data_IF_704606034512
#
_entry.id   IF_704606034512
#
_cell.length_a   1.000
_cell.length_b   1.000
_cell.length_c   1.000
_cell.angle_alpha   90.00
_cell.angle_beta   90.00
_cell.angle_gamma   90.00
#
_symmetry.space_group_name_H-M   'P 1'
#
loop_
_entity.id
_entity.type
_entity.pdbx_description
1 polymer ?
#
# COMPACT_ATOMS: atom_id res chain seq x y z
N UNK A 1 -29.28 70.13 16.63
CA UNK A 1 -30.72 70.37 16.73
C UNK A 1 -30.92 69.59 14.75
N UNK A 2 -32.07 69.45 14.64
CA UNK A 2 -32.68 69.20 13.66
C UNK A 2 -33.92 69.21 12.63
N UNK A 3 -34.38 68.94 11.55
CA UNK A 3 -35.24 69.14 10.74
C UNK A 3 -35.79 68.09 10.02
N UNK A 4 -37.02 67.84 10.75
CA UNK A 4 -37.96 66.70 10.45
C UNK A 4 -39.09 67.33 9.38
N UNK A 5 -40.12 66.76 8.88
CA UNK A 5 -41.53 66.65 8.88
C UNK A 5 -42.24 65.19 8.20
N UNK A 6 -42.45 64.42 8.69
CA UNK A 6 -43.63 64.37 9.28
C UNK A 6 -44.76 64.09 7.88
N UNK A 7 -45.37 62.97 8.25
CA UNK A 7 -46.74 61.94 7.21
C UNK A 7 -47.99 63.22 6.89
N UNK A 8 -49.22 62.85 6.39
CA UNK A 8 -50.02 61.63 7.34
C UNK A 8 -50.80 60.42 6.64
N UNK A 9 -51.62 59.88 7.18
CA UNK A 9 -52.73 58.83 6.58
C UNK A 9 -53.83 59.29 6.20
N UNK A 10 -54.77 58.40 5.38
CA UNK A 10 -55.85 57.73 5.69
C UNK A 10 -56.90 57.21 4.24
N UNK A 11 -57.43 55.40 5.17
CA UNK A 11 -57.83 54.91 4.39
C UNK A 11 -59.52 55.78 3.54
N UNK A 12 -60.15 55.06 2.52
CA UNK A 12 -61.30 54.23 2.58
C UNK A 12 -61.82 52.88 2.26
N UNK A 13 -61.43 51.32 2.00
CA UNK A 13 -62.74 50.79 2.00
C UNK A 13 -63.88 49.83 1.18
N UNK A 14 -63.73 48.55 1.46
CA UNK A 14 -64.93 47.82 0.69
C UNK A 14 -64.15 46.85 -0.21
N UNK A 15 -64.57 45.80 0.21
CA UNK A 15 -64.81 44.32 -0.98
C UNK A 15 -64.44 43.24 -0.37
N UNK A 16 -65.09 42.75 0.81
CA UNK A 16 -65.05 41.25 1.36
C UNK A 16 -66.73 40.56 0.11
N UNK A 17 -66.14 39.93 -0.71
CA UNK A 17 -66.63 38.30 -0.70
C UNK A 17 -66.27 37.88 -2.11
N UNK A 18 -66.27 36.26 -2.04
CA UNK A 18 -65.88 35.86 -3.16
C UNK A 18 -64.74 35.27 -3.13
N UNK A 19 -64.29 34.61 -1.93
CA UNK A 19 -62.92 33.90 -2.16
C UNK A 19 -62.91 32.54 -1.13
N UNK A 20 -63.93 32.24 -0.17
CA UNK A 20 -64.22 31.64 0.27
C UNK A 20 -64.63 30.24 -0.20
N UNK A 21 -65.61 30.10 -1.30
CA UNK A 21 -66.38 29.63 -2.18
C UNK A 21 -65.22 28.53 -3.04
N UNK A 22 -63.92 28.80 -3.03
CA UNK A 22 -63.38 28.24 -4.41
C UNK A 22 -62.16 27.37 -4.11
N UNK A 23 -61.81 27.43 -2.37
CA UNK A 23 -61.08 26.92 -1.35
C UNK A 23 -61.33 25.34 -1.35
N UNK A 24 -63.11 24.74 -1.14
CA UNK A 24 -63.42 23.92 -0.54
C UNK A 24 -63.77 22.86 -1.69
N UNK A 25 -63.59 23.22 -2.47
CA UNK A 25 -64.38 22.58 -3.86
C UNK A 25 -62.89 21.89 -4.86
N UNK A 26 -61.85 22.62 -3.92
CA UNK A 26 -60.72 21.75 -4.71
C UNK A 26 -60.20 20.55 -4.04
N UNK A 27 -60.29 20.84 -3.14
CA UNK A 27 -59.76 19.60 -2.05
C UNK A 27 -60.58 18.55 -1.92
N UNK A 28 -62.14 18.42 -2.24
CA UNK A 28 -63.01 17.37 -2.07
C UNK A 28 -62.60 16.53 -3.40
N UNK A 29 -61.98 16.88 -4.54
CA UNK A 29 -61.98 16.26 -6.10
C UNK A 29 -60.48 15.61 -6.02
N UNK A 30 -59.48 16.37 -4.86
CA UNK A 30 -58.28 15.63 -4.91
C UNK A 30 -57.55 14.42 -3.73
N UNK A 31 -59.20 13.91 -3.31
CA UNK A 31 -59.86 12.74 -2.27
C UNK A 31 -60.18 11.49 -3.01
N UNK A 32 -60.96 12.28 -3.93
CA UNK A 32 -61.36 10.97 -5.04
C UNK A 32 -60.37 10.28 -5.74
N UNK A 33 -59.46 11.37 -6.47
CA UNK A 33 -58.29 10.81 -7.28
C UNK A 33 -57.43 9.72 -6.68
N UNK A 34 -56.92 10.27 -5.20
CA UNK A 34 -55.87 9.53 -4.80
C UNK A 34 -56.78 8.10 -4.04
N UNK A 35 -58.35 8.16 -3.88
CA UNK A 35 -58.83 6.52 -3.59
C UNK A 35 -58.87 5.83 -4.89
N UNK A 36 -58.70 6.37 -5.88
CA UNK A 36 -59.37 5.46 -7.38
C UNK A 36 -58.13 4.80 -7.65
N UNK A 37 -56.53 5.69 -7.19
CA UNK A 37 -55.34 4.94 -7.31
C UNK A 37 -55.14 3.87 -6.54
N UNK A 38 -55.68 4.09 -5.51
CA UNK A 38 -55.31 3.39 -4.18
C UNK A 38 -55.71 2.17 -4.54
N UNK A 39 -57.14 1.98 -5.13
CA UNK A 39 -57.83 0.68 -5.43
C UNK A 39 -57.91 -0.28 -6.67
N UNK A 40 -56.87 0.57 -7.72
CA UNK A 40 -55.80 -0.34 -8.83
C UNK A 40 -55.02 -0.41 -8.09
N UNK A 41 -54.08 -0.03 -7.38
CA UNK A 41 -53.03 -1.13 -6.68
C UNK A 41 -52.89 -2.23 -6.06
N UNK A 42 -54.32 -1.79 -4.67
CA UNK A 42 -54.16 -3.01 -3.83
C UNK A 42 -54.78 -4.39 -5.13
N UNK A 43 -55.29 -4.16 -6.10
CA UNK A 43 -55.73 -5.44 -6.92
C UNK A 43 -54.61 -6.19 -7.76
N UNK A 44 -53.62 -5.28 -7.83
CA UNK A 44 -52.60 -5.69 -8.19
C UNK A 44 -51.16 -6.75 -7.19
N UNK A 45 -51.59 -6.46 -6.22
CA UNK A 45 -50.33 -7.22 -5.00
C UNK A 45 -50.79 -8.15 -5.12
N UNK A 46 -51.74 -9.28 -5.14
CA UNK A 46 -52.35 -10.51 -4.85
C UNK A 46 -51.43 -11.73 -5.83
N UNK A 47 -51.23 -10.53 -7.58
CA UNK A 47 -51.01 -11.86 -8.69
C UNK A 47 -49.08 -11.50 -8.56
N UNK A 48 -48.67 -10.44 -8.37
CA UNK A 48 -46.57 -10.32 -8.38
C UNK A 48 -46.50 -11.64 -6.58
N UNK A 49 -47.08 -12.04 -6.19
CA UNK A 49 -46.36 -12.53 -4.78
C UNK A 49 -46.22 -14.17 -5.48
N UNK A 50 -46.88 -14.90 -6.15
CA UNK A 50 -47.20 -16.20 -6.62
C UNK A 50 -45.93 -16.33 -7.68
N UNK A 51 -45.58 -15.06 -8.63
CA UNK A 51 -44.62 -15.11 -9.56
C UNK A 51 -43.44 -15.04 -8.85
N UNK A 52 -43.62 -14.69 -8.25
CA UNK A 52 -41.61 -14.00 -7.51
C UNK A 52 -41.14 -15.70 -6.53
N UNK A 53 -42.24 -16.19 -6.12
CA UNK A 53 -42.44 -17.84 -4.93
C UNK A 53 -41.46 -18.85 -6.48
N UNK A 54 -42.13 -18.49 -7.97
CA UNK A 54 -41.78 -19.88 -8.37
C UNK A 54 -40.44 -19.26 -9.01
N UNK A 55 -39.26 -18.37 -8.67
CA UNK A 55 -38.09 -17.93 -9.56
C UNK A 55 -37.16 -18.32 -8.36
N UNK A 56 -37.54 -18.58 -6.72
CA UNK A 56 -36.48 -19.28 -6.14
C UNK A 56 -36.00 -20.48 -6.48
N UNK A 57 -36.39 -21.27 -6.94
CA UNK A 57 -35.50 -22.21 -7.74
C UNK A 57 -34.16 -21.64 -8.57
N UNK A 58 -34.36 -20.76 -9.38
CA UNK A 58 -33.47 -20.09 -10.53
C UNK A 58 -32.48 -19.85 -9.65
N UNK A 59 -32.35 -18.92 -8.53
CA UNK A 59 -30.79 -18.77 -7.90
C UNK A 59 -30.10 -19.88 -7.66
N UNK A 60 -30.65 -20.80 -7.74
CA UNK A 60 -29.26 -22.61 -7.58
C UNK A 60 -29.11 -22.68 -8.77
N UNK A 61 -29.70 -22.08 -10.20
CA UNK A 61 -29.42 -22.58 -10.89
C UNK A 61 -28.19 -21.65 -12.02
N UNK A 62 -27.93 -20.57 -11.43
CA UNK A 62 -26.60 -19.53 -11.67
C UNK A 62 -25.32 -19.48 -10.84
N UNK A 63 -24.48 -20.18 -10.54
CA UNK A 63 -23.61 -19.32 -10.30
C UNK A 63 -22.96 -18.36 -10.35
N UNK A 64 -22.81 -18.08 -12.29
CA UNK A 64 -22.72 -16.37 -12.46
C UNK A 64 -23.20 -15.49 -12.08
N UNK A 65 -24.41 -15.60 -11.44
CA UNK A 65 -25.48 -14.41 -11.13
C UNK A 65 -24.88 -14.05 -9.40
N UNK A 66 -24.27 -15.89 -9.13
CA UNK A 66 -24.10 -15.31 -7.23
C UNK A 66 -22.30 -14.96 -7.39
N UNK A 67 -21.90 -15.12 -8.27
CA UNK A 67 -20.39 -14.55 -8.63
C UNK A 67 -20.43 -12.78 -9.25
N UNK A 68 -21.40 -12.77 -9.88
CA UNK A 68 -21.47 -11.51 -10.37
C UNK A 68 -21.95 -10.69 -8.98
N UNK A 69 -22.98 -11.27 -8.20
CA UNK A 69 -23.53 -10.43 -7.37
C UNK A 69 -22.19 -9.97 -6.11
N UNK A 70 -21.17 -11.08 -5.74
CA UNK A 70 -20.27 -10.81 -5.19
C UNK A 70 -19.20 -10.08 -5.94
N UNK A 71 -19.19 -9.88 -6.98
CA UNK A 71 -18.14 -8.88 -7.99
C UNK A 71 -19.14 -7.44 -7.89
N UNK A 72 -20.27 -7.17 -7.73
CA UNK A 72 -20.97 -6.19 -7.79
C UNK A 72 -21.19 -6.03 -6.29
N UNK A 73 -20.80 -6.70 -5.39
CA UNK A 73 -20.89 -5.37 -3.57
C UNK A 73 -20.01 -4.37 -3.66
N UNK A 74 -20.62 -3.21 -4.01
CA UNK A 74 -19.98 -2.21 -3.72
C UNK A 74 -18.61 -2.03 -2.37
N UNK A 75 -17.56 -2.07 -3.16
CA UNK A 75 -16.30 -2.09 -2.04
C UNK A 75 -16.48 -1.13 -0.89
N UNK A 76 -16.17 -1.75 0.36
CA UNK A 76 -16.56 -1.10 1.24
C UNK A 76 -15.32 0.08 1.81
N UNK A 77 -15.83 1.40 1.90
CA UNK A 77 -14.54 2.31 2.42
C UNK A 77 -14.40 2.02 3.72
N UNK A 78 -13.48 1.65 4.33
CA UNK A 78 -13.44 1.92 5.59
C UNK A 78 -13.69 3.25 6.05
N UNK A 79 -14.52 3.29 7.83
CA UNK A 79 -14.54 4.27 8.14
C UNK A 79 -13.03 5.36 8.51
N UNK A 80 -13.48 6.56 8.80
CA UNK A 80 -11.96 7.24 9.85
C UNK A 80 -11.97 6.36 11.16
N UNK A 81 -10.46 6.35 11.47
CA UNK A 81 -10.13 5.91 12.88
C UNK A 81 -8.69 7.01 13.14
N UNK A 82 -8.98 7.64 14.22
CA UNK A 82 -7.76 8.27 15.09
C UNK A 82 -6.85 7.58 15.18
N UNK A 83 -5.67 8.03 15.40
CA UNK A 83 -4.47 6.90 15.88
C UNK A 83 -4.81 7.37 17.72
N UNK A 84 -4.18 6.56 18.31
CA UNK A 84 -3.71 6.23 19.64
C UNK A 84 -2.77 7.42 20.08
N UNK A 85 -1.90 7.54 19.31
CA UNK A 85 -1.33 8.71 19.47
C UNK A 85 -0.70 9.67 18.31
N UNK A 86 -0.31 10.54 18.15
CA UNK A 86 0.59 11.14 16.60
C UNK A 86 2.57 11.27 17.57
N UNK A 87 2.89 10.44 16.79
CA UNK A 87 4.90 10.23 17.37
C UNK A 87 5.28 11.31 17.22
N UNK A 88 4.72 12.47 16.74
CA UNK A 88 5.53 14.29 16.74
C UNK A 88 7.06 14.01 15.99
N UNK A 89 7.36 12.50 15.43
CA UNK A 89 8.27 12.86 15.17
C UNK A 89 8.89 13.21 13.51
N UNK A 90 10.36 13.66 13.33
CA UNK A 90 10.45 14.63 12.08
C UNK A 90 10.71 13.25 11.08
N UNK A 91 10.30 13.78 9.72
CA UNK A 91 10.66 12.64 8.77
C UNK A 91 12.02 11.73 8.66
N UNK A 92 12.74 12.20 9.55
CA UNK A 92 14.35 11.27 9.95
C UNK A 92 13.76 10.08 10.79
N UNK A 93 13.20 9.93 11.52
CA UNK A 93 12.73 9.13 12.64
C UNK A 93 13.51 9.74 13.92
N UNK A 94 14.48 9.35 13.69
CA UNK A 94 15.29 10.44 14.60
C UNK A 94 15.69 12.00 14.51
N UNK A 95 15.90 12.66 15.97
CA UNK A 95 16.10 13.67 15.85
C UNK A 95 17.16 14.09 14.64
N UNK A 96 16.59 15.26 14.25
CA UNK A 96 17.26 15.94 12.78
C UNK A 96 18.83 16.21 13.06
N UNK A 97 19.43 16.00 12.17
CA UNK A 97 21.12 16.38 12.17
C UNK A 97 20.98 18.09 11.65
N UNK A 98 22.37 17.78 11.82
CA UNK A 98 22.85 19.54 11.23
C UNK A 98 22.62 19.62 9.47
N UNK A 99 21.45 20.65 9.10
CA UNK A 99 22.09 20.08 7.48
C UNK A 99 23.08 20.61 6.70
N UNK A 100 23.52 19.86 5.93
CA UNK A 100 24.65 19.91 4.82
C UNK A 100 23.98 20.02 3.30
N UNK A 101 24.39 20.99 2.72
CA UNK A 101 23.89 21.09 1.53
C UNK A 101 24.65 20.26 0.31
N UNK A 102 26.05 20.30 0.64
CA UNK A 102 26.99 19.60 -0.43
C UNK A 102 26.87 18.36 -0.43
N UNK A 103 26.57 17.38 1.00
CA UNK A 103 26.56 16.19 0.74
C UNK A 103 24.93 15.37 0.53
N UNK A 104 24.30 16.21 1.17
CA UNK A 104 22.47 15.86 0.92
C UNK A 104 21.86 16.23 -0.74
N UNK A 105 22.78 17.11 -1.51
CA UNK A 105 22.00 17.70 -2.71
C UNK A 105 22.06 16.44 -3.61
N UNK A 106 21.04 16.06 -4.20
CA UNK A 106 21.13 15.07 -5.38
C UNK A 106 20.94 16.10 -6.99
N UNK A 107 22.44 15.87 -7.62
CA UNK A 107 22.08 16.75 -9.15
C UNK A 107 21.33 15.78 -9.96
N UNK A 108 20.38 15.89 -10.35
CA UNK A 108 19.66 15.42 -11.69
C UNK A 108 19.35 16.29 -12.71
N UNK A 109 20.34 17.44 -12.73
CA UNK A 109 20.58 17.95 -13.72
C UNK A 109 21.29 17.57 -14.70
N UNK A 110 20.25 18.56 -16.16
CA UNK A 110 21.07 17.91 -17.77
C UNK A 110 22.39 17.79 -17.43
N UNK A 111 23.24 17.11 -17.71
CA UNK A 111 24.61 16.21 -18.09
C UNK A 111 25.10 16.01 -16.30
N UNK A 112 24.40 15.98 -15.65
CA UNK A 112 25.19 15.69 -14.33
C UNK A 112 25.52 13.87 -14.05
N UNK A 113 24.73 13.05 -15.29
CA UNK A 113 24.78 11.53 -15.25
C UNK A 113 23.49 10.84 -14.61
N UNK A 114 22.67 11.83 -13.70
CA UNK A 114 21.72 11.63 -13.47
C UNK A 114 20.39 12.10 -14.01
N UNK A 115 20.39 12.84 -14.94
CA UNK A 115 18.97 13.45 -15.55
C UNK A 115 18.14 12.72 -15.81
N UNK A 116 17.15 12.88 -15.40
CA UNK A 116 15.68 11.79 -15.98
C UNK A 116 15.56 11.22 -17.39
N UNK A 117 15.95 9.72 -17.23
CA UNK A 117 15.76 9.46 -18.96
C UNK A 117 14.10 8.59 -18.88
N UNK A 118 12.90 8.86 -19.76
CA UNK A 118 12.11 7.90 -19.66
C UNK A 118 12.50 6.35 -20.34
N UNK A 119 12.18 5.71 -18.87
CA UNK A 119 12.34 4.31 -19.82
C UNK A 119 11.62 3.92 -21.04
N UNK A 120 12.42 3.09 -21.75
CA UNK A 120 12.57 3.08 -23.09
C UNK A 120 11.67 1.59 -23.02
N UNK A 121 12.06 0.85 -24.88
CA UNK A 121 11.37 -0.23 -25.02
C UNK A 121 12.44 -1.65 -23.99
N UNK A 122 11.74 -2.39 -23.18
CA UNK A 122 12.39 -2.96 -22.65
C UNK A 122 12.93 -2.83 -21.03
N UNK A 123 12.49 -1.84 -20.62
CA UNK A 123 13.54 -1.35 -19.38
C UNK A 123 12.09 -1.51 -18.53
N UNK A 124 12.64 -2.14 -17.68
CA UNK A 124 11.29 -2.66 -16.47
C UNK A 124 11.42 -1.85 -14.92
N UNK A 125 9.78 -1.41 -14.98
CA UNK A 125 9.68 -0.59 -13.62
C UNK A 125 8.25 -1.53 -12.85
N UNK A 126 8.50 -1.78 -11.09
CA UNK A 126 7.59 -2.39 -10.49
C UNK A 126 6.44 -1.53 -9.71
N UNK A 127 6.68 -1.58 -8.81
CA UNK A 127 5.31 -1.12 -7.80
C UNK A 127 5.79 -0.07 -7.04
N UNK A 128 7.28 -0.44 -6.72
CA UNK A 128 8.17 0.79 -5.82
C UNK A 128 8.54 2.10 -6.82
N UNK A 129 7.98 2.60 -6.43
CA UNK A 129 8.26 4.42 -6.64
C UNK A 129 9.44 4.84 -6.48
N UNK A 130 10.24 4.50 -5.75
CA UNK A 130 11.58 4.98 -5.23
C UNK A 130 12.68 3.86 -6.00
N UNK A 131 12.20 2.79 -6.54
CA UNK A 131 13.19 2.26 -7.40
C UNK A 131 13.02 2.46 -8.95
N UNK A 132 11.90 3.02 -9.16
CA UNK A 132 11.26 3.34 -10.48
C UNK A 132 12.03 4.75 -10.73
N UNK A 133 12.36 5.56 -9.56
CA UNK A 133 13.24 6.52 -9.92
C UNK A 133 14.26 6.35 -9.52
N UNK A 134 14.68 5.96 -9.13
CA UNK A 134 16.13 5.48 -9.05
C UNK A 134 17.14 5.10 -10.45
N UNK A 135 15.70 3.80 -10.86
CA UNK A 135 16.54 3.75 -12.25
C UNK A 135 16.40 4.67 -13.47
N UNK A 136 15.11 5.31 -13.40
CA UNK A 136 14.90 6.55 -14.12
C UNK A 136 15.79 7.60 -14.18
N UNK A 137 16.58 7.67 -13.13
CA UNK A 137 17.68 8.64 -13.17
C UNK A 137 18.98 8.06 -13.22
N UNK A 138 19.45 6.85 -13.10
CA UNK A 138 20.48 5.74 -13.64
C UNK A 138 21.74 5.67 -12.43
N UNK A 139 20.92 6.08 -11.14
CA UNK A 139 21.90 5.31 -9.42
C UNK A 139 21.38 3.81 -9.70
N UNK A 140 20.40 3.53 -10.30
CA UNK A 140 20.06 2.38 -10.52
C UNK A 140 20.30 1.87 -12.27
N UNK A 141 20.84 0.91 -12.64
CA UNK A 141 20.84 0.61 -14.15
C UNK A 141 19.14 0.78 -14.40
N UNK A 142 18.98 1.51 -15.96
CA UNK A 142 18.07 2.09 -16.25
C UNK A 142 17.25 1.23 -16.40
N UNK A 143 17.82 -0.71 -17.14
CA UNK A 143 16.88 -1.35 -17.66
C UNK A 143 16.34 -2.04 -16.19
N UNK A 144 16.31 -1.74 -15.09
CA UNK A 144 16.21 -2.12 -13.81
C UNK A 144 16.14 -3.82 -13.65
N UNK A 145 17.11 -4.06 -14.37
CA UNK A 145 17.95 -5.77 -13.85
C UNK A 145 19.22 -5.32 -12.79
N UNK A 146 19.27 -5.47 -11.28
CA UNK A 146 19.88 -4.88 -10.94
C UNK A 146 20.74 -5.87 -9.98
N UNK A 147 22.42 -5.60 -9.64
CA UNK A 147 22.99 -6.67 -8.60
C UNK A 147 22.82 -6.49 -7.13
N UNK A 148 22.97 -6.86 -6.30
CA UNK A 148 23.38 -6.42 -5.10
C UNK A 148 23.88 -5.07 -4.75
N UNK A 149 25.13 -5.44 -5.43
CA UNK A 149 26.20 -4.31 -4.91
C UNK A 149 25.68 -2.95 -5.61
N UNK A 150 24.81 -2.69 -6.74
CA UNK A 150 24.39 -2.03 -7.50
C UNK A 150 23.17 -1.05 -6.55
N UNK A 151 22.56 -2.24 -6.23
CA UNK A 151 22.08 -1.74 -5.06
C UNK A 151 21.74 -1.25 -4.00
N UNK A 152 23.19 -1.67 -3.39
CA UNK A 152 23.91 -0.84 -1.94
C UNK A 152 24.48 0.52 -2.21
N UNK A 153 24.93 0.59 -3.57
CA UNK A 153 25.33 1.45 -4.09
C UNK A 153 24.39 2.96 -3.89
N UNK A 154 23.87 2.56 -5.38
CA UNK A 154 23.15 3.26 -5.85
C UNK A 154 21.34 4.33 -4.81
N UNK A 155 21.18 2.67 -4.21
CA UNK A 155 20.58 3.60 -2.96
C UNK A 155 20.76 4.19 -2.10
N UNK A 156 21.95 4.13 -1.48
CA UNK A 156 22.86 4.52 -0.65
C UNK A 156 23.26 6.09 -1.00
N UNK A 157 23.81 6.13 -2.32
CA UNK A 157 24.00 7.81 -3.11
C UNK A 157 22.41 8.38 -2.93
N UNK A 158 21.87 7.88 -3.37
CA UNK A 158 20.20 8.70 -3.38
C UNK A 158 19.44 8.91 -2.35
N UNK A 159 19.49 7.76 -1.45
CA UNK A 159 18.33 7.91 -0.77
C UNK A 159 19.15 7.63 0.75
N UNK A 160 20.67 7.65 0.77
CA UNK A 160 21.09 7.24 1.91
C UNK A 160 20.24 5.99 3.21
N UNK A 161 20.28 5.08 1.64
CA UNK A 161 19.84 3.78 2.58
C UNK A 161 21.32 3.29 2.89
N UNK A 162 21.13 3.07 4.11
CA UNK A 162 22.07 2.12 5.09
C UNK A 162 22.65 0.54 4.30
N UNK A 163 23.92 0.33 3.99
CA UNK A 163 23.96 -0.92 3.28
C UNK A 163 23.29 -2.24 4.04
N UNK A 164 23.36 -2.01 5.28
CA UNK A 164 22.65 -3.38 6.29
C UNK A 164 21.63 -3.48 5.19
N UNK A 165 20.78 -2.54 5.21
CA UNK A 165 19.08 -2.58 4.43
C UNK A 165 19.23 -3.01 3.38
N UNK A 166 19.80 -2.34 2.18
CA UNK A 166 19.94 -2.55 0.70
C UNK A 166 20.51 -3.75 0.53
N UNK A 167 21.77 -4.63 1.12
CA UNK A 167 21.96 -5.75 1.55
C UNK A 167 20.78 -7.04 1.57
N UNK A 168 20.11 -6.42 2.90
CA UNK A 168 19.02 -7.35 2.92
C UNK A 168 18.37 -7.39 2.31
N UNK A 169 18.06 -6.17 1.77
CA UNK A 169 16.43 -6.05 0.45
C UNK A 169 16.52 -7.10 -0.36
N UNK A 170 18.50 -6.92 -1.21
CA UNK A 170 18.46 -6.78 -2.45
C UNK A 170 18.93 -8.67 -2.15
N UNK A 171 19.35 -9.37 -1.53
CA UNK A 171 19.31 -10.58 -1.51
C UNK A 171 18.11 -11.45 -1.41
N UNK A 172 17.36 -10.50 -0.59
CA UNK A 172 16.07 -11.57 -0.21
C UNK A 172 14.81 -11.45 -1.55
N UNK A 173 15.43 -10.26 -2.45
CA UNK A 173 14.73 -9.93 -4.10
C UNK A 173 15.20 -11.30 -4.76
N UNK A 174 17.11 -11.23 -4.82
CA UNK A 174 17.58 -12.70 -5.78
C UNK A 174 17.18 -13.74 -4.90
N UNK A 175 17.26 -13.93 -4.02
CA UNK A 175 16.65 -15.34 -3.69
C UNK A 175 15.09 -15.59 -4.15
N UNK A 176 14.51 -14.76 -3.73
CA UNK A 176 12.51 -15.02 -3.87
C UNK A 176 12.66 -15.04 -5.45
N UNK A 177 13.15 -14.18 -6.34
CA UNK A 177 12.59 -14.12 -7.55
C UNK A 177 13.84 -13.14 -8.63
N UNK A 178 14.60 -13.74 -8.28
CA UNK A 178 15.93 -13.36 -9.20
C UNK A 178 17.12 -14.49 -9.65
N UNK A 179 18.16 -13.94 -10.18
CA UNK A 179 19.07 -15.72 -10.45
C UNK A 179 20.38 -15.52 -9.07
N UNK A 180 20.23 -16.23 -8.20
CA UNK A 180 21.47 -16.29 -7.18
C UNK A 180 22.58 -16.42 -8.06
N UNK A 181 22.64 -16.92 -9.47
CA UNK A 181 24.05 -17.01 -10.20
C UNK A 181 25.25 -15.44 -10.35
N UNK A 182 23.89 -14.95 -10.55
CA UNK A 182 24.97 -13.36 -11.05
C UNK A 182 24.59 -12.57 -10.25
N UNK A 183 23.95 -13.35 -8.84
CA UNK A 183 23.11 -12.09 -7.93
C UNK A 183 22.58 -10.82 -8.13
N UNK A 184 21.66 -10.94 -9.32
CA UNK A 184 20.56 -9.87 -9.55
C UNK A 184 19.23 -10.26 -10.20
N UNK A 185 18.33 -9.37 -9.81
CA UNK A 185 17.21 -9.57 -9.73
C UNK A 185 16.95 -8.04 -10.20
N UNK A 186 15.58 -8.30 -10.85
CA UNK A 186 14.35 -7.29 -11.40
C UNK A 186 13.54 -6.58 -10.73
N UNK A 187 13.56 -5.25 -10.42
CA UNK A 187 12.61 -4.25 -9.35
C UNK A 187 11.04 -4.06 -10.00
N UNK A 188 11.06 -4.74 -11.60
CA UNK A 188 9.77 -5.20 -11.57
C UNK A 188 9.60 -6.30 -11.87
N UNK A 189 9.11 -6.89 -13.49
CA UNK A 189 8.80 -8.28 -13.49
C UNK A 189 10.15 -9.06 -14.46
N UNK A 190 8.99 -10.00 -14.66
CA UNK A 190 10.00 -11.18 -14.77
C UNK A 190 11.50 -10.84 -15.82
N UNK A 191 12.73 -11.38 -16.04
CA UNK A 191 13.67 -11.45 -16.96
C UNK A 191 14.56 -12.59 -17.15
N UNK A 192 15.53 -12.75 -18.07
CA UNK A 192 16.45 -13.79 -18.66
C UNK A 192 16.87 -14.24 -17.24
N UNK A 193 17.03 -15.53 -16.72
CA UNK A 193 17.65 -16.07 -15.83
C UNK A 193 19.15 -16.58 -16.58
N UNK A 194 20.06 -16.97 -15.81
CA UNK A 194 20.93 -17.89 -16.06
C UNK A 194 21.03 -19.23 -16.64
N UNK A 195 20.07 -19.78 -15.30
CA UNK A 195 19.15 -21.14 -15.77
C UNK A 195 17.62 -20.93 -15.51
N UNK A 196 16.91 -21.51 -16.37
CA UNK A 196 15.55 -21.99 -16.09
C UNK A 196 15.23 -22.28 -15.21
N UNK A 197 15.54 -22.81 -14.31
CA UNK A 197 15.22 -23.01 -12.96
C UNK A 197 15.08 -21.85 -11.94
N UNK A 198 15.61 -21.09 -12.36
CA UNK A 198 15.73 -20.03 -11.42
C UNK A 198 14.39 -19.28 -11.36
N UNK A 199 13.64 -18.33 -10.54
CA UNK A 199 12.05 -17.99 -10.79
C UNK A 199 12.46 -16.67 -12.19
N UNK A 200 13.31 -15.63 -11.26
CA UNK A 200 13.66 -14.87 -12.47
C UNK A 200 12.15 -14.20 -12.26
N UNK A 201 11.67 -13.76 -11.52
CA UNK A 201 10.33 -13.36 -12.08
C UNK A 201 10.16 -11.64 -11.52
N UNK A 202 11.19 -11.33 -11.04
CA UNK A 202 11.45 -10.13 -10.69
C UNK A 202 10.95 -9.59 -8.88
N UNK A 203 10.82 -8.48 -8.56
CA UNK A 203 9.64 -7.56 -7.27
C UNK A 203 8.07 -8.24 -7.35
N UNK A 204 7.58 -8.40 -8.68
CA UNK A 204 6.32 -8.26 -9.49
C UNK A 204 5.79 -9.64 -9.04
N UNK A 205 7.03 -10.46 -9.25
CA UNK A 205 6.07 -12.03 -9.06
C UNK A 205 6.01 -12.55 -7.85
N UNK A 206 6.86 -11.85 -6.98
CA UNK A 206 6.33 -11.92 -5.37
C UNK A 206 5.68 -11.99 -4.47
N UNK A 207 3.96 -12.13 -5.08
CA UNK A 207 3.20 -12.00 -4.57
C UNK A 207 2.91 -13.28 -3.01
N UNK A 208 2.30 -12.30 -1.81
CA UNK A 208 2.75 -13.03 -0.51
C UNK A 208 3.98 -12.79 -0.06
N UNK A 209 4.99 -12.86 -0.71
CA UNK A 209 6.42 -13.43 -0.68
C UNK A 209 6.97 -12.06 -0.17
N UNK A 210 6.99 -11.16 -0.65
CA UNK A 210 7.65 -10.06 -0.79
C UNK A 210 6.72 -8.45 -1.37
N UNK A 211 6.33 -8.44 -2.82
CA UNK A 211 5.19 -8.07 -2.48
C UNK A 211 4.00 -8.79 -1.78
N UNK A 212 2.91 -7.65 -1.59
CA UNK A 212 1.81 -7.86 -0.38
C UNK A 212 0.78 -7.23 -0.31
N UNK A 213 -0.13 -7.28 -0.01
CA UNK A 213 -1.58 -6.73 0.29
C UNK A 213 -1.58 -5.32 0.49
N UNK A 214 -2.79 -4.24 0.72
CA UNK A 214 -2.74 -3.31 1.29
C UNK A 214 -1.54 -2.16 1.08
N UNK A 215 -0.55 -2.38 0.17
CA UNK A 215 0.17 -1.20 -0.73
C UNK A 215 0.09 0.11 -0.48
N UNK A 216 0.61 1.25 -0.65
CA UNK A 216 0.39 1.98 -0.30
C UNK A 216 -0.41 2.90 -1.06
N UNK A 217 -0.42 2.41 -2.57
CA UNK A 217 -1.39 2.82 -3.38
C UNK A 217 -1.26 1.99 -4.88
N UNK A 218 -0.85 0.51 -4.68
CA UNK A 218 -1.09 -0.49 -5.39
C UNK A 218 -1.73 -1.24 -5.17
N UNK A 219 -3.01 -1.78 -5.69
CA UNK A 219 -3.81 -2.56 -5.92
C UNK A 219 -3.67 -4.28 -4.93
N UNK A 220 -4.52 -4.60 -4.48
CA UNK A 220 -4.33 -6.13 -3.92
C UNK A 220 -4.64 -7.22 -4.90
N UNK A 221 -3.21 -8.32 -5.15
CA UNK A 221 -3.45 -9.37 -6.57
C UNK A 221 -4.87 -9.70 -6.73
N UNK A 222 -5.15 -10.34 -5.76
CA UNK A 222 -6.71 -11.31 -5.88
C UNK A 222 -7.87 -10.63 -6.62
N UNK A 223 -7.89 -9.13 -5.82
CA UNK A 223 -8.86 -7.78 -6.58
C UNK A 223 -8.86 -7.89 -7.84
N UNK A 224 -7.42 -7.75 -8.06
CA UNK A 224 -6.84 -7.14 -9.66
C UNK A 224 -6.59 -8.46 -10.57
N UNK A 225 -7.18 -9.27 -10.59
CA UNK A 225 -7.08 -10.89 -11.48
C UNK A 225 -5.38 -10.52 -11.48
N UNK A 226 -5.20 -10.83 -10.55
CA UNK A 226 -3.04 -11.64 -10.21
C UNK A 226 -2.50 -10.59 -10.71
N UNK A 227 -3.04 -8.97 -10.86
CA UNK A 227 -2.01 -8.10 -11.36
C UNK A 227 -1.58 -7.05 -9.95
N UNK A 228 -0.26 -7.16 -9.46
CA UNK A 228 0.40 -6.61 -8.47
C UNK A 228 0.63 -5.07 -8.69
N UNK A 229 0.38 -4.61 -10.28
CA UNK A 229 0.85 -3.22 -10.44
C UNK A 229 -0.43 -1.84 -10.43
N UNK A 230 -1.59 -2.94 -10.56
CA UNK A 230 -2.61 -1.96 -10.74
C UNK A 230 -2.38 -0.67 -9.89
N UNK A 231 -2.65 0.36 -10.04
CA UNK A 231 -2.49 1.55 -9.63
C UNK A 231 -4.47 2.05 -9.05
N UNK A 232 -4.09 2.60 -7.79
CA UNK A 232 -5.79 2.46 -7.27
C UNK A 232 -6.07 4.17 -6.78
N UNK A 233 -6.25 4.47 -7.50
CA UNK A 233 -6.84 5.98 -7.31
C UNK A 233 -7.51 6.75 -6.15
N UNK A 234 -8.69 5.27 -5.44
CA UNK A 234 -8.98 5.38 -4.20
C UNK A 234 -8.10 5.75 -3.19
N UNK A 235 -6.87 4.92 -3.21
CA UNK A 235 -5.41 5.18 -2.19
C UNK A 235 -4.94 5.90 -2.28
N UNK A 236 -4.78 6.42 -3.38
CA UNK A 236 -3.74 7.62 -4.01
C UNK A 236 -4.56 8.93 -3.15
N UNK A 237 -6.04 8.86 -3.58
CA UNK A 237 -6.65 10.15 -3.15
C UNK A 237 -6.74 10.31 -1.46
N UNK A 238 -7.19 9.17 -1.19
CA UNK A 238 -6.67 8.94 0.12
C UNK A 238 -5.60 9.27 0.58
N UNK A 239 -4.56 9.13 0.43
CA UNK A 239 -3.24 9.63 1.20
C UNK A 239 -3.24 11.05 0.65
N UNK A 240 -3.36 11.50 -0.58
CA UNK A 240 -3.34 12.99 -0.82
C UNK A 240 -4.26 13.77 -0.19
N UNK A 241 -5.50 13.48 0.63
CA UNK A 241 -6.54 14.24 1.36
C UNK A 241 -5.57 14.15 2.94
N UNK A 242 -4.61 13.58 3.32
CA UNK A 242 -4.40 13.55 4.72
C UNK A 242 -3.43 14.74 4.97
N UNK A 243 -2.65 15.13 4.14
CA UNK A 243 -2.01 16.27 4.36
C UNK A 243 -1.31 17.70 2.85
N UNK A 244 -0.58 18.27 3.75
CA UNK A 244 0.09 19.19 2.22
C UNK A 244 1.79 18.64 2.79
N UNK A 245 1.99 18.56 4.03
CA UNK A 245 3.06 18.50 4.20
C UNK A 245 3.04 16.78 4.73
N UNK A 246 3.85 15.86 4.66
CA UNK A 246 3.08 14.40 5.23
C UNK A 246 4.29 14.16 5.71
N UNK A 247 4.15 13.34 7.22
CA UNK A 247 4.46 13.08 7.97
C UNK A 247 4.58 11.18 8.35
N UNK A 248 5.57 10.59 9.35
CA UNK A 248 5.32 9.36 9.24
C UNK A 248 3.77 9.28 9.95
N UNK A 249 2.86 10.37 11.10
CA UNK A 249 1.72 10.06 11.11
C UNK A 249 0.72 9.78 9.87
N UNK A 250 0.97 10.37 8.94
CA UNK A 250 0.14 10.44 8.18
C UNK A 250 0.16 9.37 7.27
N UNK A 251 1.39 8.49 7.14
CA UNK A 251 1.56 7.45 6.27
C UNK A 251 1.39 5.95 7.42
N UNK A 252 1.12 6.21 8.46
CA UNK A 252 0.38 5.20 9.40
C UNK A 252 -0.81 5.19 9.42
N UNK A 253 -1.84 6.45 8.99
CA UNK A 253 -2.93 6.28 8.82
C UNK A 253 -3.28 6.16 7.36
N UNK A 254 -2.58 6.10 6.77
CA UNK A 254 -2.62 5.23 5.23
C UNK A 254 -2.24 3.98 5.20
N UNK A 255 -1.50 3.36 6.09
CA UNK A 255 -1.45 2.26 6.08
C UNK A 255 -2.39 1.50 6.55
N UNK A 256 -3.06 1.94 7.76
CA UNK A 256 -4.22 1.58 8.75
C UNK A 256 -5.49 1.56 7.54
N UNK A 257 -5.72 2.80 6.85
CA UNK A 257 -6.61 2.60 5.76
C UNK A 257 -7.10 1.12 4.69
N UNK A 258 -5.83 1.68 4.27
CA UNK A 258 -5.07 0.36 3.65
C UNK A 258 -5.25 -0.90 3.90
N UNK A 259 -4.57 -1.39 5.23
CA UNK A 259 -5.09 -2.70 5.50
C UNK A 259 -6.45 -3.15 6.22
N UNK A 260 -7.12 -2.02 6.16
CA UNK A 260 -8.78 -2.20 6.79
C UNK A 260 -9.38 -2.45 5.66
N UNK A 261 -8.82 -1.50 4.32
CA UNK A 261 -9.90 -1.88 3.15
C UNK A 261 -9.79 -2.99 2.25
N UNK A 262 -8.25 -3.83 2.32
CA UNK A 262 -7.89 -4.97 2.37
C UNK A 262 -8.87 -6.03 2.85
N UNK A 263 -8.59 -5.88 4.25
CA UNK A 263 -9.41 -7.17 4.94
C UNK A 263 -10.87 -6.74 4.71
N UNK A 264 -11.54 -5.76 4.27
CA UNK A 264 -13.08 -5.17 4.46
C UNK A 264 -13.26 -6.42 2.91
N UNK A 265 -12.38 -6.20 1.97
CA UNK A 265 -12.39 -5.99 0.66
C UNK A 265 -12.35 -7.38 -0.04
N UNK A 266 -10.90 -7.70 0.20
CA UNK A 266 -9.88 -9.44 -0.71
C UNK A 266 -10.16 -10.77 0.58
N UNK A 267 -11.15 -11.09 -0.23
CA UNK A 267 -11.70 -12.81 0.95
C UNK A 267 -10.01 -13.13 0.70
N UNK A 268 -9.11 -13.22 -0.10
CA UNK A 268 -7.70 -13.67 0.07
C UNK A 268 -6.92 -12.64 0.92
N UNK A 269 -7.01 -11.71 1.63
CA UNK A 269 -5.70 -10.88 2.21
C UNK A 269 -5.01 -11.37 2.81
N UNK A 270 -3.94 -11.79 2.87
CA UNK A 270 -2.65 -12.19 3.77
C UNK A 270 -1.76 -11.39 3.86
N UNK A 271 -1.03 -11.32 5.33
CA UNK A 271 -0.51 -10.83 5.77
C UNK A 271 0.75 -11.85 5.69
N UNK A 272 1.71 -11.95 5.52
CA UNK A 272 2.81 -12.68 5.76
C UNK A 272 3.91 -12.84 6.55
N UNK A 273 4.34 -13.61 7.16
CA UNK A 273 5.68 -13.10 8.39
C UNK A 273 6.57 -11.81 7.79
N UNK A 274 7.16 -12.36 6.38
CA UNK A 274 8.28 -10.77 5.99
C UNK A 274 7.30 -10.14 4.94
N UNK A 275 5.92 -10.03 4.07
CA UNK A 275 5.29 -9.44 3.52
C UNK A 275 4.36 -8.95 4.24
N UNK A 276 4.37 -8.87 5.54
CA UNK A 276 3.07 -8.31 6.23
C UNK A 276 4.03 -7.32 6.93
N UNK A 277 5.04 -7.03 7.29
CA UNK A 277 6.19 -6.21 7.69
C UNK A 277 6.72 -5.48 6.59
N UNK A 278 6.47 -5.99 5.27
CA UNK A 278 7.20 -5.23 4.19
C UNK A 278 6.22 -3.96 3.98
N UNK A 279 5.14 -4.27 3.97
CA UNK A 279 3.67 -3.73 3.54
C UNK A 279 4.06 -1.94 4.33
N UNK A 280 3.74 -2.41 6.02
CA UNK A 280 3.64 -1.02 6.59
C UNK A 280 5.24 -0.35 6.52
N UNK A 281 6.93 -1.08 6.43
CA UNK A 281 8.19 -0.43 6.68
C UNK A 281 7.91 0.73 4.81
N UNK A 282 7.12 -0.08 3.99
CA UNK A 282 6.87 0.66 2.60
C UNK A 282 6.24 2.06 2.76
N UNK A 283 5.48 2.47 3.89
CA UNK A 283 4.94 3.23 4.07
C UNK A 283 5.76 4.38 4.54
N UNK A 284 6.84 3.66 5.41
CA UNK A 284 7.86 4.47 6.17
C UNK A 284 8.78 5.29 5.12
N UNK A 285 9.16 4.38 4.20
CA UNK A 285 10.23 4.29 3.24
C UNK A 285 10.11 5.82 2.25
N UNK A 286 8.62 5.85 2.02
CA UNK A 286 8.08 6.98 1.43
C UNK A 286 8.34 8.16 2.54
N UNK A 287 8.13 8.62 3.44
CA UNK A 287 8.60 9.63 4.40
C UNK A 287 9.93 9.54 3.98
N UNK A 288 10.94 8.73 4.72
CA UNK A 288 12.02 8.43 5.19
C UNK A 288 12.87 8.72 3.48
N UNK A 289 12.86 8.74 2.63
CA UNK A 289 13.52 8.64 1.42
C UNK A 289 13.01 9.77 0.36
N UNK A 290 12.18 9.79 0.57
CA UNK A 290 10.80 11.37 -0.57
C UNK A 290 11.17 12.12 -0.25
N UNK A 291 11.08 12.83 1.03
CA UNK A 291 11.11 14.21 1.97
C UNK A 291 12.58 14.62 1.49
N UNK A 292 12.00 16.00 1.12
CA UNK A 292 13.19 17.17 0.99
C UNK A 292 13.75 17.64 2.44
N UNK A 293 15.18 17.83 2.39
CA UNK A 293 15.45 18.59 3.55
C UNK A 293 16.24 19.65 3.50
N UNK A 294 16.20 20.56 3.91
CA UNK A 294 16.83 22.10 4.28
C UNK A 294 17.38 22.29 5.23
N UNK A 295 18.32 23.62 5.59
CA UNK A 295 18.36 24.37 6.85
C UNK A 295 17.56 24.63 7.53
N UNK A 296 16.03 25.23 7.43
CA UNK A 296 15.11 25.33 7.58
C UNK A 296 14.11 23.87 8.38
N UNK A 297 14.44 23.18 7.40
CA UNK A 297 13.60 21.88 7.87
C UNK A 297 14.85 20.85 7.63
N UNK A 298 15.65 20.36 9.07
CA UNK A 298 16.75 19.38 8.38
C UNK A 298 16.24 18.08 9.31
N UNK A 299 14.63 17.92 9.80
CA UNK A 299 13.83 16.74 9.85
C UNK A 299 13.49 16.79 8.35
N UNK A 300 13.33 16.96 7.72
CA UNK A 300 12.70 16.71 6.28
C UNK A 300 11.08 17.15 5.94
N UNK A 301 10.81 17.35 5.00
CA UNK A 301 9.19 17.82 4.41
C UNK A 301 8.98 17.34 3.15
N UNK A 302 7.97 16.33 3.19
CA UNK A 302 7.56 15.65 2.04
C UNK A 302 6.41 16.78 1.27
N UNK A 303 6.25 17.11 0.76
CA UNK A 303 5.50 17.93 0.11
C UNK A 303 4.57 16.90 -1.13
N UNK A 304 3.23 17.65 -1.22
CA UNK A 304 2.50 16.93 -2.13
C UNK A 304 3.27 17.10 -3.40
N UNK A 305 3.96 17.96 -3.99
CA UNK A 305 4.64 18.14 -5.15
C UNK A 305 5.46 16.86 -5.39
N UNK A 306 6.25 17.04 -4.46
CA UNK A 306 7.53 15.72 -4.08
C UNK A 306 6.53 14.43 -4.79
N UNK A 307 5.87 14.67 -3.89
CA UNK A 307 5.07 13.03 -3.51
C UNK A 307 4.62 12.43 -5.02
N UNK A 308 3.95 13.47 -5.66
CA UNK A 308 3.45 13.14 -7.05
C UNK A 308 4.66 12.82 -7.91
N UNK A 309 5.64 13.60 -7.87
CA UNK A 309 7.04 13.33 -8.30
C UNK A 309 6.95 12.19 -8.45
N UNK A 310 7.70 11.64 -6.84
CA UNK A 310 8.21 10.03 -6.91
C UNK A 310 6.80 9.13 -7.15
N UNK A 311 5.77 9.36 -7.52
CA UNK A 311 4.87 8.48 -7.43
C UNK A 311 4.00 8.38 -9.09
N UNK A 312 4.67 9.42 -9.66
CA UNK A 312 4.28 9.46 -11.16
C UNK A 312 3.00 10.00 -11.49
N UNK A 313 2.25 11.45 -10.75
CA UNK A 313 0.91 11.39 -10.74
C UNK A 313 0.73 13.04 -11.44
N UNK A 314 0.13 13.15 -12.11
CA UNK A 314 -0.09 14.44 -12.31
C UNK A 314 -1.62 15.05 -12.08
N UNK A 315 -2.15 16.23 -12.56
CA UNK A 315 -3.21 16.68 -12.11
C UNK A 315 -3.55 17.88 -10.74
N UNK A 316 -4.64 17.93 -10.40
CA UNK A 316 -4.78 19.06 -9.76
C UNK A 316 -5.18 19.21 -8.31
N UNK A 317 -5.99 17.70 -8.37
CA UNK A 317 -6.96 17.31 -6.68
C UNK A 317 -7.83 16.09 -7.77
N UNK A 318 -8.34 15.28 -6.60
CA UNK A 318 -9.25 14.68 -6.73
C UNK A 318 -10.19 14.48 -8.05
N UNK A 319 -10.26 13.14 -8.95
CA UNK A 319 -11.41 13.31 -9.77
C UNK A 319 -10.27 13.78 -11.09
N UNK A 320 -9.42 14.32 -10.90
CA UNK A 320 -8.40 14.83 -12.12
C UNK A 320 -7.06 14.36 -12.06
N UNK A 321 -6.86 13.50 -11.32
CA UNK A 321 -5.18 12.82 -11.03
C UNK A 321 -5.21 11.52 -12.07
N UNK A 322 -4.14 11.28 -12.87
CA UNK A 322 -3.60 10.60 -13.85
C UNK A 322 -2.15 9.82 -13.51
N UNK A 323 -2.34 8.92 -13.33
CA UNK A 323 -0.77 8.23 -12.77
C UNK A 323 0.27 8.13 -14.00
N UNK A 324 1.17 8.15 -14.16
CA UNK A 324 2.04 8.21 -15.43
C UNK A 324 2.94 6.89 -15.40
N UNK A 325 2.43 5.27 -15.38
CA UNK A 325 3.23 4.53 -14.83
C UNK A 325 4.91 4.46 -15.66
N UNK A 326 5.60 4.39 -14.44
CA UNK A 326 7.21 4.15 -15.30
C UNK A 326 7.49 5.52 -15.33
N UNK A 327 6.95 6.56 -14.98
CA UNK A 327 7.48 8.21 -15.07
C UNK A 327 7.68 9.01 -13.91
N UNK A 328 8.20 7.93 -12.85
CA UNK A 328 8.70 7.80 -11.52
C UNK A 328 10.10 8.84 -11.47
N UNK A 329 10.14 9.93 -10.91
CA UNK A 329 11.25 11.14 -11.25
C UNK A 329 11.58 11.32 -9.37
N UNK A 330 12.77 12.17 -9.40
CA UNK A 330 13.59 12.86 -7.94
C UNK A 330 13.19 14.04 -9.02
N UNK A 331 12.71 14.90 -7.73
CA UNK A 331 12.74 16.44 -8.59
C UNK A 331 14.07 17.22 -8.27
N UNK A 332 13.76 18.41 -8.95
CA UNK A 332 14.79 19.04 -8.90
C UNK A 332 14.73 20.34 -7.78
N UNK A 333 16.00 20.35 -7.15
CA UNK A 333 16.53 21.34 -6.22
C UNK A 333 16.12 20.20 -4.50
N UNK A 334 16.81 18.92 -4.87
CA UNK A 334 15.79 17.65 -3.63
C UNK A 334 17.06 17.35 -3.09
N UNK A 335 17.16 17.70 -1.51
CA UNK A 335 18.40 17.07 -0.93
C UNK A 335 17.42 15.56 0.02
N UNK A 336 18.45 14.79 -0.32
CA UNK A 336 18.29 13.97 0.51
C UNK A 336 18.54 13.39 2.00
N UNK A 337 18.27 12.84 3.17
CA UNK A 337 18.47 12.39 4.43
C UNK A 337 19.68 12.70 4.72
N UNK A 338 20.55 12.77 5.97
CA UNK A 338 22.27 13.07 6.44
C UNK A 338 22.69 11.80 5.98
N UNK A 339 23.67 11.11 5.71
CA UNK A 339 24.57 10.03 5.74
C UNK A 339 24.70 9.76 6.87
N UNK A 340 25.54 10.90 8.07
CA UNK A 340 25.42 10.52 9.24
C UNK A 340 24.29 9.76 10.00
N UNK A 341 22.75 9.76 9.34
CA UNK A 341 21.42 9.49 9.73
C UNK A 341 21.27 8.65 8.87
N UNK A 342 21.99 7.77 8.33
CA UNK A 342 21.54 6.41 7.17
C UNK A 342 19.94 5.69 7.78
N UNK A 343 19.01 5.22 6.75
CA UNK A 343 17.96 4.55 7.27
C UNK A 343 18.49 3.00 7.01
N UNK A 344 18.79 2.31 8.67
CA UNK A 344 18.99 1.00 8.97
C UNK A 344 17.65 0.16 9.11
N UNK A 345 17.85 -0.95 9.35
CA UNK A 345 17.19 -2.43 9.59
C UNK A 345 16.45 -2.06 11.14
N UNK A 346 17.13 -1.92 11.95
CA UNK A 346 16.86 -1.16 13.39
C UNK A 346 15.40 0.02 13.29
N UNK A 347 15.99 1.27 12.60
CA UNK A 347 15.68 2.18 12.32
C UNK A 347 13.73 1.88 11.97
N UNK A 348 13.95 1.14 10.75
CA UNK A 348 12.46 0.57 10.05
C UNK A 348 11.56 -0.25 11.24
N UNK A 349 12.24 -0.85 12.28
CA UNK A 349 12.00 -1.73 12.81
C UNK A 349 10.85 -1.05 13.91
N UNK A 350 11.55 0.03 14.39
CA UNK A 350 11.20 0.98 15.28
C UNK A 350 10.41 1.72 14.85
N UNK A 351 10.19 1.90 13.90
CA UNK A 351 9.12 2.99 13.11
C UNK A 351 8.15 2.21 12.43
N UNK A 352 8.52 0.90 12.17
CA UNK A 352 7.04 0.10 11.73
C UNK A 352 6.09 -0.19 13.16
N UNK A 353 7.15 -0.58 14.12
CA UNK A 353 6.76 -0.64 15.54
C UNK A 353 5.67 0.35 16.25
N UNK A 354 6.40 1.60 15.88
CA UNK A 354 5.21 3.08 15.66
C UNK A 354 4.27 3.01 15.15
N UNK A 355 4.05 3.20 14.05
CA UNK A 355 2.77 2.91 13.32
C UNK A 355 1.69 1.42 13.88
N UNK A 356 2.43 0.75 14.12
CA UNK A 356 1.58 -0.41 15.01
C UNK A 356 1.44 -0.23 16.02
N UNK A 357 1.69 1.14 17.54
CA UNK A 357 1.34 1.40 18.43
C UNK A 357 0.30 2.46 18.21
N UNK A 358 -0.04 3.87 16.96
CA UNK A 358 -0.27 4.30 16.76
C UNK A 358 -1.88 3.86 16.55
N UNK A 359 -1.58 2.76 15.70
CA UNK A 359 -2.85 2.00 15.29
C UNK A 359 -2.62 0.44 15.50
N UNK A 360 -3.31 -0.13 16.54
CA UNK A 360 -3.21 -1.19 16.69
C UNK A 360 -3.80 -2.50 15.73
N UNK A 361 -2.70 -3.39 15.17
CA UNK A 361 -3.41 -4.40 13.98
C UNK A 361 -2.46 -4.17 12.72
N UNK A 362 -1.98 -2.94 12.53
CA UNK A 362 -1.12 -2.77 11.53
C UNK A 362 0.26 -4.17 10.98
N UNK A 363 0.95 -4.17 12.07
CA UNK A 363 1.66 -5.65 12.05
C UNK A 363 0.82 -6.67 12.67
N UNK A 364 0.77 -7.51 11.32
CA UNK A 364 -0.05 -8.83 11.99
C UNK A 364 0.10 -10.03 10.90
N UNK A 365 0.42 -11.12 11.43
CA UNK A 365 0.59 -12.13 10.64
C UNK A 365 -0.73 -13.37 10.48
N UNK A 366 -1.40 -13.66 9.51
CA UNK A 366 -2.40 -14.24 8.80
C UNK A 366 -3.20 -13.36 7.81
N UNK A 367 -4.32 -13.76 7.85
CA UNK A 367 -5.36 -13.49 7.01
C UNK A 367 -6.90 -13.34 6.85
N UNK A 368 -7.28 -13.19 5.77
CA UNK A 368 -8.58 -13.84 5.55
C UNK A 368 -9.09 -15.18 5.65
N UNK A 369 -9.88 -15.88 5.69
CA UNK A 369 -10.30 -17.17 5.32
C UNK A 369 -11.23 -17.77 3.96
N UNK A 370 -11.17 -16.60 2.98
CA UNK A 370 -11.73 -17.01 1.98
C UNK A 370 -12.99 -16.25 2.06
N UNK A 371 -13.17 -15.63 3.02
CA UNK A 371 -14.34 -14.43 3.11
C UNK A 371 -13.61 -12.89 3.20
N UNK A 372 -14.51 -12.15 2.77
CA UNK A 372 -14.30 -10.81 3.73
C UNK A 372 -14.60 -10.43 5.17
N UNK A 373 -13.94 -9.84 5.64
CA UNK A 373 -14.23 -9.18 6.77
C UNK A 373 -13.58 -10.53 8.07
N UNK A 374 -12.99 -11.85 7.37
CA UNK A 374 -13.08 -12.71 8.16
C UNK A 374 -11.25 -12.94 8.69
N UNK A 375 -10.89 -11.97 9.06
CA UNK A 375 -9.58 -12.04 8.81
C UNK A 375 -9.17 -12.51 10.60
N UNK A 376 -8.32 -13.80 10.66
CA UNK A 376 -7.64 -14.41 11.45
C UNK A 376 -6.18 -14.21 11.73
N UNK A 377 -5.49 -13.99 12.84
CA UNK A 377 -4.24 -14.07 13.36
C UNK A 377 -3.54 -15.44 13.18
N UNK A 378 -2.35 -15.35 13.08
CA UNK A 378 -1.45 -16.88 13.22
C UNK A 378 -1.13 -16.51 14.84
N UNK A 379 -0.92 -17.17 15.86
CA UNK A 379 -0.14 -17.12 16.44
C UNK A 379 1.69 -17.19 16.63
N UNK A 380 2.04 -15.90 16.76
CA UNK A 380 3.50 -15.84 16.28
C UNK A 380 4.30 -16.85 17.62
N UNK A 381 4.23 -17.22 19.26
CA UNK A 381 4.89 -18.32 19.71
C UNK A 381 4.57 -19.89 18.79
N UNK A 382 3.29 -20.57 18.39
CA UNK A 382 3.23 -21.44 17.87
C UNK A 382 4.01 -21.28 16.59
N UNK A 383 3.72 -20.40 16.01
CA UNK A 383 4.66 -20.19 14.25
C UNK A 383 6.36 -20.44 14.23
N UNK A 384 6.65 -19.48 15.68
CA UNK A 384 7.92 -20.07 16.15
C UNK A 384 8.87 -21.13 16.56
N UNK A 385 7.96 -21.92 16.92
CA UNK A 385 8.28 -22.87 18.15
C UNK A 385 8.53 -22.18 19.69
N UNK A 386 8.08 -21.35 20.29
CA UNK A 386 8.48 -20.55 21.22
C UNK A 386 9.00 -19.69 21.21
N UNK A 387 9.88 -19.49 20.19
CA UNK A 387 10.66 -18.40 20.52
C UNK A 387 10.83 -17.04 20.03
N UNK A 388 9.94 -16.72 19.57
CA UNK A 388 9.22 -15.32 19.42
C UNK A 388 7.87 -15.45 19.60
N UNK A 389 6.92 -14.33 20.37
CA UNK A 389 5.71 -13.97 20.44
C UNK A 389 5.58 -12.72 20.30
N UNK A 390 4.46 -12.05 19.99
CA UNK A 390 4.11 -10.99 20.06
C UNK A 390 4.47 -9.70 21.10
N UNK A 391 4.91 -9.82 22.13
CA UNK A 391 5.12 -9.05 23.39
C UNK A 391 6.84 -8.87 23.15
N UNK A 392 7.41 -10.02 22.90
CA UNK A 392 9.38 -10.34 22.60
C UNK A 392 9.82 -9.81 21.48
N UNK A 393 8.87 -9.55 20.23
CA UNK A 393 9.31 -8.57 18.83
C UNK A 393 10.00 -7.41 19.03
N UNK A 394 9.38 -6.67 20.14
CA UNK A 394 9.33 -4.62 20.19
C UNK A 394 10.84 -5.25 21.45
N UNK A 395 11.18 -6.62 22.20
CA UNK A 395 12.78 -6.51 22.78
C UNK A 395 13.98 -6.39 22.08
N UNK A 396 14.17 -5.69 22.09
CA UNK A 396 15.83 -5.60 21.45
C UNK A 396 15.87 -6.17 19.72
N UNK A 397 16.98 -6.89 19.57
CA UNK A 397 16.42 -7.62 18.45
C UNK A 397 16.03 -8.07 18.15
N UNK A 398 14.68 -8.78 18.83
CA UNK A 398 13.77 -9.95 17.83
C UNK A 398 13.15 -9.48 16.88
N UNK A 399 12.47 -8.63 16.83
CA UNK A 399 12.42 -8.52 15.27
C UNK A 399 12.90 -8.46 13.92
N UNK A 400 13.97 -7.98 14.39
CA UNK A 400 15.05 -7.73 13.11
C UNK A 400 15.46 -9.64 13.06
N UNK A 401 15.62 -10.14 13.83
CA UNK A 401 15.98 -11.01 13.79
C UNK A 401 14.09 -12.42 13.42
N UNK A 402 13.74 -12.13 13.85
CA UNK A 402 12.55 -12.41 13.29
C UNK A 402 12.06 -12.17 12.27
N UNK A 403 12.51 -10.83 11.75
CA UNK A 403 11.93 -10.72 9.33
C UNK A 403 13.33 -11.28 9.12
N UNK A 404 14.71 -11.42 9.64
CA UNK A 404 15.42 -12.69 8.91
C UNK A 404 15.05 -13.73 8.49
N UNK A 405 14.47 -14.34 9.70
CA UNK A 405 14.47 -15.31 9.44
C UNK A 405 12.81 -15.71 9.15
N UNK A 406 12.13 -15.13 8.97
CA UNK A 406 10.69 -15.34 8.23
C UNK A 406 11.06 -15.11 6.97
N UNK A 407 11.95 -13.99 5.98
CA UNK A 407 12.34 -13.98 5.18
C UNK A 407 13.17 -15.18 4.24
N UNK A 408 14.00 -15.57 5.17
CA UNK A 408 14.60 -17.37 5.26
C UNK A 408 13.44 -18.50 4.64
N UNK A 409 12.38 -18.47 5.69
CA UNK A 409 11.13 -19.59 5.85
C UNK A 409 10.33 -19.24 4.54
N UNK A 410 10.77 -17.99 3.82
CA UNK A 410 9.85 -17.78 2.50
C UNK A 410 10.68 -18.43 1.58
N UNK A 411 11.36 -18.65 1.17
CA UNK A 411 12.38 -19.00 0.34
C UNK A 411 11.99 -20.51 -0.48
N UNK A 412 12.05 -20.44 -1.98
CA UNK A 412 11.79 -21.68 -2.96
C UNK A 412 13.01 -22.53 -2.16
N UNK A 413 13.02 -23.69 -1.74
CA UNK A 413 13.86 -25.40 -1.89
C UNK A 413 14.44 -25.38 -3.41
N UNK A 414 15.13 -24.60 -3.68
CA UNK A 414 15.82 -25.10 -5.14
C UNK A 414 17.68 -25.51 -5.00
N UNK A 415 17.57 -26.47 -5.33
CA UNK A 415 19.10 -26.74 -5.39
C UNK A 415 20.02 -26.75 -6.32
N UNK A 416 21.08 -26.17 -6.51
CA UNK A 416 21.50 -26.21 -8.07
C UNK A 416 23.31 -26.55 -7.91
N UNK A 417 23.58 -27.48 -8.46
CA UNK A 417 25.49 -27.21 -8.67
C UNK A 417 25.88 -26.21 -8.59
N UNK A 418 25.53 -25.29 -9.65
CA UNK A 418 26.46 -23.85 -10.16
C UNK A 418 26.68 -23.00 -8.82
N UNK A 419 25.07 -23.42 -7.66
CA UNK A 419 25.84 -22.56 -6.44
C UNK A 419 26.52 -22.88 -5.64
N UNK A 420 27.61 -23.88 -6.44
CA UNK A 420 28.83 -24.39 -5.38
C UNK A 420 28.65 -24.78 -4.37
N UNK A 421 29.26 -24.59 -3.01
CA UNK A 421 29.50 -25.23 -1.54
C UNK A 421 28.22 -24.62 -1.23
N UNK A 422 27.18 -24.18 -1.58
CA UNK A 422 25.80 -23.72 -0.96
C UNK A 422 25.18 -24.36 -1.32
N UNK A 423 24.97 -25.44 -2.45
CA UNK A 423 24.42 -26.14 -2.78
C UNK A 423 22.83 -25.86 -3.10
N UNK A 424 22.34 -24.64 -2.71
CA UNK A 424 21.05 -24.34 -2.71
C UNK A 424 20.91 -22.90 -2.67
N UNK A 425 19.47 -22.15 -3.19
CA UNK A 425 19.14 -20.27 -3.25
C UNK A 425 19.46 -20.51 -1.51
N UNK A 426 18.87 -20.91 -0.85
CA UNK A 426 18.54 -21.16 0.68
C UNK A 426 19.67 -20.65 1.41
N UNK A 427 20.82 -22.00 0.89
CA UNK A 427 22.16 -21.76 1.51
C UNK A 427 23.00 -20.57 0.89
N UNK A 428 22.63 -20.25 -0.45
CA UNK A 428 23.09 -19.01 -1.00
C UNK A 428 22.54 -17.71 0.27
N UNK A 429 21.39 -17.08 0.41
CA UNK A 429 20.83 -16.45 0.82
C UNK A 429 21.18 -16.12 2.59
N UNK A 430 21.59 -17.44 2.89
CA UNK A 430 22.21 -17.51 4.50
C UNK A 430 23.35 -17.00 4.27
N UNK A 431 24.60 -17.73 3.63
CA UNK A 431 25.60 -17.11 3.39
C UNK A 431 26.18 -15.67 3.14
N UNK A 432 24.57 -15.37 2.14
CA UNK A 432 24.98 -13.55 2.13
C UNK A 432 24.37 -12.51 3.24
N UNK A 433 23.41 -12.91 4.47
CA UNK A 433 22.71 -12.72 5.52
C UNK A 433 23.45 -12.81 6.70
N UNK A 434 24.69 -14.13 6.58
CA UNK A 434 25.05 -14.39 7.51
C UNK A 434 25.73 -13.16 7.99
N UNK A 435 26.35 -12.18 8.01
CA UNK A 435 27.28 -11.31 8.65
C UNK A 435 25.84 -10.31 9.43
N UNK A 436 24.93 -10.51 8.71
CA UNK A 436 23.83 -9.65 9.22
C UNK A 436 23.14 -10.48 10.25
N UNK A 437 23.10 -12.07 10.41
CA UNK A 437 22.50 -12.64 11.55
C UNK A 437 23.28 -12.59 12.45
N UNK A 438 24.85 -12.40 11.89
CA UNK A 438 25.97 -12.16 13.48
C UNK A 438 25.72 -11.02 14.20
N UNK A 439 25.92 -10.41 13.63
CA UNK A 439 25.61 -8.56 13.36
C UNK A 439 24.37 -8.42 14.80
N UNK A 440 23.44 -8.73 14.41
CA UNK A 440 21.73 -8.85 15.39
C UNK A 440 22.34 -10.18 16.12
N UNK A 441 23.11 -10.70 16.34
CA UNK A 441 23.31 -12.06 17.27
C UNK A 441 21.91 -13.02 17.93
N UNK A 442 21.24 -13.39 16.39
CA UNK A 442 19.70 -13.71 16.00
C UNK A 442 19.85 -15.06 16.57
N UNK A 443 18.94 -15.45 17.45
CA UNK A 443 18.66 -17.23 18.14
C UNK A 443 18.23 -17.82 16.75
N UNK A 444 18.52 -18.95 16.78
CA UNK A 444 17.96 -19.97 15.43
C UNK A 444 16.65 -20.41 15.92
N UNK A 445 15.59 -20.50 14.87
CA UNK A 445 14.36 -21.18 15.07
C UNK A 445 15.05 -22.10 14.90
N UNK A 446 13.99 -23.34 15.60
CA UNK A 446 13.67 -25.04 15.66
C UNK A 446 12.97 -24.98 14.32
N UNK A 447 12.06 -24.72 14.10
CA UNK A 447 11.07 -24.50 12.99
C UNK A 447 10.52 -23.47 13.16
N UNK A 448 9.58 -23.11 11.34
CA UNK A 448 8.79 -22.22 11.01
C UNK A 448 7.95 -22.55 10.72
N UNK A 449 6.68 -22.69 11.53
CA UNK A 449 5.31 -23.75 10.98
C UNK A 449 4.74 -23.12 9.96
N UNK A 450 5.01 -23.44 8.93
CA UNK A 450 3.81 -22.52 7.41
C UNK A 450 2.50 -23.28 7.47
N UNK A 451 2.73 -24.57 8.15
CA UNK A 451 1.33 -25.42 8.19
C UNK A 451 0.19 -24.62 8.35
N UNK A 452 0.62 -23.36 9.41
CA UNK A 452 -0.48 -22.71 10.22
C UNK A 452 -1.13 -21.59 9.15
N UNK A 453 -0.33 -21.77 7.78
CA UNK A 453 -1.16 -20.99 6.84
C UNK A 453 -1.96 -21.40 5.88
N UNK A 454 -2.42 -23.06 6.09
CA UNK A 454 -2.99 -23.74 5.34
C UNK A 454 -4.83 -23.05 5.18
N UNK A 455 -5.24 -22.71 6.16
CA UNK A 455 -6.30 -22.08 6.53
C UNK A 455 -6.81 -20.87 5.71
N UNK A 456 -5.54 -19.68 4.69
CA UNK A 456 -5.77 -18.80 4.31
C UNK A 456 -5.36 -19.11 2.89
N UNK A 457 -6.23 -18.57 2.42
CA UNK A 457 -6.76 -19.08 0.27
C UNK A 457 -4.89 -18.09 -0.25
N UNK A 458 -5.30 -16.62 0.70
CA UNK A 458 -4.11 -15.83 0.03
C UNK A 458 -2.81 -16.38 0.31
N UNK A 459 -2.13 -17.18 1.42
CA UNK A 459 -1.03 -17.47 1.40
C UNK A 459 -0.57 -18.46 0.33
N UNK A 460 -1.62 -19.34 -0.84
CA UNK A 460 -0.63 -20.03 -1.68
C UNK A 460 -1.32 -19.51 -3.49
N UNK A 461 -1.93 -17.93 -3.26
CA UNK A 461 -2.34 -17.40 -4.04
C UNK A 461 -1.00 -16.83 -4.92
N UNK A 462 -1.29 -16.89 -6.17
CA UNK A 462 0.52 -16.93 -7.53
C UNK A 462 -0.61 -15.57 -7.95
N UNK A 463 0.48 -14.82 -8.56
CA UNK A 463 0.35 -13.74 -9.49
C UNK A 463 0.03 -14.45 -10.88
N UNK A 464 -0.97 -13.85 -11.76
CA UNK A 464 -1.14 -15.09 -12.78
C UNK A 464 0.27 -14.38 -13.75
N UNK A 465 0.91 -15.37 -14.72
CA UNK A 465 2.47 -14.47 -15.38
C UNK A 465 2.23 -12.72 -15.67
N UNK A 466 3.44 -11.99 -15.14
CA UNK A 466 3.23 -11.16 -15.59
C UNK A 466 4.22 -11.11 -16.91
N UNK A 467 3.44 -10.26 -18.44
CA UNK A 467 4.21 -10.15 -19.09
C UNK A 467 3.67 -8.27 -18.62
N UNK A 468 4.25 -7.67 -18.46
CA UNK A 468 4.28 -6.51 -18.00
C UNK A 468 4.04 -5.43 -19.02
#
# INVERSE_FOLDING_TARGET
EPGGSYAPHRLPKYGQSRRYDMIYTSQCRQRVMIQQFYNSIANMVPRLTTALLALLPLAAAWPQVMEMNDRMKKREEPGPRAPVFKSGRPNTGLPALTFNAQEQFINVTQGSGHEFVSPGSGDIRGQCPGLNAAANHGFLPRNGIVSTEQTISGLGELYSMSPDLALFLAVVSTALAGDPVTGQWSIGGAFPATLPIFPATGIAGTHNQYEGDASIVRGDAYLNGGRVGVFQMRSWEHLYSLAEEYTLDDVAAQSDYNTRWSVANNPYYFSGPFSGMVAPAAHNFVIHFMSNHSAEKPGGTLTREVLKSFFAVTGDGPGNFVHNRGQERIPDNWYKRPFANAYNIPEVLVDVQVMNAMYPGIVRVGGNTGTTNSFTGVNLGDLTGGVFNAGSLAEGNNGACFLLQASLAGLPDISNPLLGAVGSVLGWAKQQLGPLSSQFGCPQLANFDNQLFTPYPGYGYKTSGLRV
#
